data_IF_974588444484
#
_entry.id   IF_974588444484
#
_cell.length_a   1.000
_cell.length_b   1.000
_cell.length_c   1.000
_cell.angle_alpha   90.00
_cell.angle_beta   90.00
_cell.angle_gamma   90.00
#
_symmetry.space_group_name_H-M   'P 1'
#
loop_
_entity.id
_entity.type
_entity.pdbx_description
1 polymer ?
#
# COMPACT_ATOMS: atom_id res chain seq x y z
N UNK A 1 33.25 -20.18 15.18
CA UNK A 1 31.91 -19.83 13.78
C UNK A 1 31.64 -18.54 14.15
N UNK A 2 32.22 -17.41 13.77
CA UNK A 2 31.40 -15.96 14.26
C UNK A 2 30.13 -16.10 13.33
N UNK A 3 28.89 -16.30 14.86
CA UNK A 3 27.87 -15.67 14.33
C UNK A 3 27.57 -14.58 13.33
N UNK A 4 27.21 -15.01 12.05
CA UNK A 4 26.77 -14.10 10.86
C UNK A 4 26.04 -12.68 11.84
N UNK A 5 26.76 -11.83 12.42
CA UNK A 5 26.13 -10.58 13.33
C UNK A 5 25.04 -10.21 12.12
N UNK A 6 23.93 -9.85 12.38
CA UNK A 6 23.00 -9.23 11.91
C UNK A 6 23.43 -8.18 11.07
N UNK A 7 23.17 -7.70 9.83
CA UNK A 7 23.86 -6.33 9.49
C UNK A 7 22.48 -5.88 8.82
N UNK A 8 21.79 -4.61 9.34
CA UNK A 8 20.80 -4.50 8.40
C UNK A 8 20.89 -3.47 7.22
N UNK A 9 21.90 -3.88 6.60
CA UNK A 9 22.03 -3.27 5.13
C UNK A 9 22.33 -4.24 4.65
N UNK A 10 22.87 -5.21 4.85
CA UNK A 10 23.12 -7.01 4.00
C UNK A 10 21.95 -7.90 4.01
N UNK A 11 21.04 -7.50 5.61
CA UNK A 11 20.30 -9.04 5.96
C UNK A 11 19.23 -8.67 6.35
N UNK A 12 18.81 -7.58 5.05
CA UNK A 12 17.39 -7.66 5.36
C UNK A 12 15.75 -7.90 4.53
N UNK A 13 14.81 -7.57 4.24
CA UNK A 13 13.72 -8.18 3.33
C UNK A 13 14.02 -8.14 2.19
N UNK A 14 14.67 -6.74 1.72
CA UNK A 14 14.94 -5.67 0.66
C UNK A 14 15.63 -6.65 -0.13
N UNK A 15 16.94 -6.76 0.36
CA UNK A 15 18.29 -7.64 0.17
C UNK A 15 18.14 -8.97 -0.55
N UNK A 16 17.35 -9.85 0.65
CA UNK A 16 16.42 -10.94 0.59
C UNK A 16 15.95 -11.55 -0.55
N UNK A 17 14.45 -10.58 -1.14
CA UNK A 17 13.80 -10.33 -1.56
C UNK A 17 14.52 -10.03 -3.64
N UNK A 18 14.98 -9.03 -3.32
CA UNK A 18 16.53 -9.03 -4.48
C UNK A 18 17.24 -10.31 -5.27
N UNK A 19 17.89 -10.77 -3.77
CA UNK A 19 19.00 -11.77 -3.96
C UNK A 19 17.97 -13.55 -4.60
N UNK A 20 16.86 -13.57 -3.92
CA UNK A 20 15.64 -14.14 -4.34
C UNK A 20 15.61 -14.41 -6.00
N UNK A 21 14.86 -13.26 -6.16
CA UNK A 21 14.34 -13.08 -7.25
C UNK A 21 15.70 -13.08 -8.01
N UNK A 22 16.86 -12.31 -8.24
CA UNK A 22 17.84 -13.06 -9.44
C UNK A 22 18.34 -14.31 -9.38
N UNK A 23 18.43 -14.72 -8.04
CA UNK A 23 18.42 -16.47 -8.25
C UNK A 23 17.18 -16.88 -9.44
N UNK A 24 16.36 -16.80 -8.95
CA UNK A 24 15.09 -17.32 -10.28
C UNK A 24 15.38 -16.84 -11.62
N UNK A 25 16.04 -15.48 -11.81
CA UNK A 25 16.36 -14.75 -13.48
C UNK A 25 17.45 -15.73 -13.79
N UNK A 26 18.33 -15.91 -12.84
CA UNK A 26 19.98 -16.62 -13.65
C UNK A 26 19.24 -18.43 -13.56
N UNK A 27 18.72 -18.73 -13.11
CA UNK A 27 18.26 -20.04 -13.12
C UNK A 27 17.37 -20.22 -14.62
N UNK A 28 16.75 -19.39 -15.19
CA UNK A 28 16.07 -18.52 -16.17
C UNK A 28 16.95 -18.53 -17.75
N UNK A 29 18.29 -18.07 -17.08
CA UNK A 29 19.21 -17.88 -18.28
C UNK A 29 19.09 -16.28 -18.69
N UNK A 30 18.17 -15.44 -17.51
CA UNK A 30 18.24 -14.25 -17.50
C UNK A 30 18.99 -12.92 -17.03
N UNK A 31 18.91 -12.31 -17.46
CA UNK A 31 20.40 -10.98 -16.63
C UNK A 31 19.52 -10.42 -14.83
N UNK A 32 20.53 -10.28 -14.13
CA UNK A 32 19.84 -9.84 -12.72
C UNK A 32 19.50 -8.47 -12.90
N UNK A 33 18.47 -8.46 -12.00
CA UNK A 33 18.38 -6.70 -11.58
C UNK A 33 19.37 -6.21 -11.07
N UNK A 34 19.30 -4.65 -11.24
CA UNK A 34 19.72 -3.92 -10.24
C UNK A 34 19.19 -3.41 -8.60
N UNK A 35 19.31 -2.81 -8.02
CA UNK A 35 18.94 -2.50 -6.75
C UNK A 35 17.88 -1.48 -8.00
N UNK A 36 18.17 -0.16 -8.39
CA UNK A 36 17.68 0.29 -8.64
C UNK A 36 16.30 -0.24 -9.93
N UNK A 37 16.63 -1.06 -10.50
CA UNK A 37 15.22 -1.74 -11.29
C UNK A 37 14.63 -2.19 -10.28
N UNK A 38 15.12 -2.83 -9.06
CA UNK A 38 14.35 -3.83 -8.18
C UNK A 38 13.26 -2.71 -7.90
N UNK A 39 13.83 -1.56 -7.67
CA UNK A 39 13.17 -0.54 -6.08
C UNK A 39 12.38 0.29 -7.18
N UNK A 40 12.70 0.53 -8.09
CA UNK A 40 11.59 1.16 -9.21
C UNK A 40 10.28 0.52 -9.89
N UNK A 41 10.87 -0.74 -9.97
CA UNK A 41 9.55 -1.31 -10.83
C UNK A 41 8.93 -1.95 -9.65
N UNK A 42 9.56 -2.90 -8.45
CA UNK A 42 8.04 -3.62 -7.58
C UNK A 42 7.87 -2.61 -5.95
N UNK A 43 9.12 -1.77 -5.70
CA UNK A 43 9.47 -1.18 -4.34
C UNK A 43 8.42 -0.26 -4.04
N UNK A 44 8.85 0.81 -5.40
CA UNK A 44 8.28 2.20 -5.23
C UNK A 44 6.81 2.25 -5.43
N UNK A 45 6.20 1.39 -6.55
CA UNK A 45 4.90 1.32 -6.71
C UNK A 45 3.80 1.61 -5.25
N UNK A 46 4.47 0.02 -4.24
CA UNK A 46 3.87 -0.66 -3.26
C UNK A 46 3.92 0.37 -1.95
N UNK A 47 4.89 0.88 -2.15
CA UNK A 47 5.09 1.89 -0.70
C UNK A 47 4.77 3.38 -0.80
N UNK A 48 4.24 3.79 -2.47
CA UNK A 48 3.56 4.71 -2.76
C UNK A 48 1.79 4.47 -2.74
N UNK A 49 1.71 3.29 -2.57
CA UNK A 49 0.08 2.68 -2.29
C UNK A 49 0.46 3.42 -0.41
N UNK A 50 1.53 2.44 0.11
CA UNK A 50 1.48 2.54 1.41
C UNK A 50 0.96 3.93 2.02
N UNK A 51 1.91 4.49 1.39
CA UNK A 51 1.98 6.29 1.94
C UNK A 51 0.21 6.52 1.79
N UNK A 52 0.12 6.25 0.43
CA UNK A 52 -1.43 7.22 0.39
C UNK A 52 -2.50 6.98 1.98
N UNK A 53 -2.40 5.46 2.14
CA UNK A 53 -3.15 5.05 2.99
C UNK A 53 -2.83 5.14 4.87
N UNK A 54 -1.53 5.34 5.10
CA UNK A 54 -0.59 5.68 5.73
C UNK A 54 -1.22 7.33 6.34
N UNK A 55 -1.09 8.41 4.98
CA UNK A 55 -1.55 9.87 5.48
C UNK A 55 -2.77 9.61 5.58
N UNK A 56 -3.97 8.92 4.61
CA UNK A 56 -5.46 9.23 5.23
C UNK A 56 -5.74 8.18 7.04
N UNK A 57 -5.19 7.37 7.01
CA UNK A 57 -5.42 7.30 8.22
C UNK A 57 -5.17 8.02 9.40
N UNK A 58 -3.59 8.72 9.25
CA UNK A 58 -3.28 9.58 10.23
C UNK A 58 -3.99 10.73 10.55
N UNK A 59 -4.66 11.15 9.43
CA UNK A 59 -5.50 12.40 9.19
C UNK A 59 -6.83 12.13 9.76
N UNK A 60 -7.65 10.53 9.93
CA UNK A 60 -8.84 10.12 10.45
C UNK A 60 -8.34 9.89 11.77
N UNK A 61 -7.13 9.56 12.18
CA UNK A 61 -6.76 9.63 13.47
C UNK A 61 -6.75 10.73 14.18
N UNK A 62 -6.09 11.50 13.87
CA UNK A 62 -5.88 12.95 14.59
C UNK A 62 -7.04 13.99 14.59
N UNK A 63 -8.15 13.93 13.46
CA UNK A 63 -9.34 14.29 13.50
C UNK A 63 -10.40 13.92 13.30
N UNK A 64 -11.62 13.81 14.34
CA UNK A 64 -12.69 13.41 14.37
C UNK A 64 -13.61 13.07 13.59
N UNK A 65 -13.75 12.39 12.12
CA UNK A 65 -14.26 11.81 11.50
C UNK A 65 -15.49 10.94 11.59
N UNK A 66 -16.73 11.14 11.36
CA UNK A 66 -18.00 10.48 11.52
C UNK A 66 -18.43 9.76 9.87
N UNK A 67 -18.48 8.59 9.99
CA UNK A 67 -18.97 8.00 8.99
C UNK A 67 -20.77 8.36 8.95
N UNK A 68 -20.88 9.24 7.85
CA UNK A 68 -22.64 9.73 8.10
C UNK A 68 -23.35 8.51 7.21
N UNK A 69 -24.56 8.31 7.84
CA UNK A 69 -25.38 7.79 7.27
C UNK A 69 -26.32 8.34 6.36
N UNK A 70 -25.69 8.42 5.25
CA UNK A 70 -26.75 8.79 4.41
C UNK A 70 -27.14 7.93 2.78
N UNK A 71 -28.00 7.10 3.52
CA UNK A 71 -28.80 6.47 2.86
C UNK A 71 -29.70 6.42 2.64
N UNK A 72 -30.87 7.48 3.51
CA UNK A 72 -32.12 7.45 3.88
C UNK A 72 -32.85 8.80 3.34
N UNK A 73 -32.08 9.44 3.07
CA UNK A 73 -32.82 11.10 2.30
C UNK A 73 -33.33 11.40 1.87
N UNK A 74 -33.37 10.27 0.22
CA UNK A 74 -33.88 10.64 -0.84
C UNK A 74 -35.26 9.65 -0.84
N UNK A 75 -35.91 8.64 -0.10
CA UNK A 75 -37.02 8.02 -0.45
C UNK A 75 -38.27 9.03 0.34
N UNK A 76 -37.61 10.14 0.94
CA UNK A 76 -39.18 10.45 2.20
C UNK A 76 -39.48 11.89 1.18
N UNK A 77 -38.34 12.36 0.08
CA UNK A 77 -39.16 13.97 -1.38
C UNK A 77 -39.80 13.89 -2.07
N UNK A 78 -40.58 12.54 -2.13
CA UNK A 78 -41.81 12.73 -3.34
C UNK A 78 -42.89 12.56 -2.86
N UNK A 79 -43.46 12.80 -1.53
CA UNK A 79 -45.02 12.27 -1.05
C UNK A 79 -45.32 13.33 -0.88
N UNK A 80 -44.62 14.66 -0.11
CA UNK A 80 -45.06 15.59 0.33
C UNK A 80 -45.77 16.60 -0.91
N UNK A 81 -45.47 16.23 -1.89
CA UNK A 81 -46.74 17.48 -2.94
C UNK A 81 -47.94 17.26 -3.31
N UNK A 82 -48.62 16.35 -2.84
CA UNK A 82 -49.92 16.30 -2.94
C UNK A 82 -50.61 16.36 -2.00
N UNK A 83 -50.79 17.44 -0.83
CA UNK A 83 -51.33 17.85 0.26
C UNK A 83 -51.26 19.43 0.72
N UNK A 84 -50.79 19.87 -0.26
CA UNK A 84 -50.68 21.66 -0.08
C UNK A 84 -50.98 22.52 -1.30
N UNK A 85 -52.23 22.48 -1.60
CA UNK A 85 -53.16 23.43 -2.34
C UNK A 85 -53.06 22.85 -3.93
#
# INVERSE_FOLDING_TARGET
MELLRYDEHHHNCYTYALAFINCVLAAQGKQPMSKSEFTERFVIPQTRKASKYITVYQEVAENYFYIGDTLDQEKNNSEEDTLLH
#
